data_IF_584437791405
#
_entry.id   IF_584437791405
#
_cell.length_a   1.000
_cell.length_b   1.000
_cell.length_c   1.000
_cell.angle_alpha   90.00
_cell.angle_beta   90.00
_cell.angle_gamma   90.00
#
_symmetry.space_group_name_H-M   'P 1'
#
loop_
_entity.id
_entity.type
_entity.pdbx_description
1 polymer ?
#
# COMPACT_ATOMS: atom_id res chain seq x y z
N UNK A 1 49.21 43.42 26.25
CA UNK A 1 48.52 43.40 26.72
C UNK A 1 47.05 43.21 25.67
N UNK A 2 46.92 44.83 24.67
CA UNK A 2 45.67 44.24 24.07
C UNK A 2 45.79 43.48 22.61
N UNK A 3 46.80 42.62 22.44
CA UNK A 3 46.81 41.43 21.39
C UNK A 3 46.64 40.27 21.92
N UNK A 4 46.70 40.30 23.19
CA UNK A 4 46.31 38.80 23.89
C UNK A 4 44.90 38.66 23.99
N UNK A 5 44.45 40.25 24.82
CA UNK A 5 42.81 40.25 24.38
C UNK A 5 41.99 39.78 22.86
N UNK A 6 42.78 40.07 22.00
CA UNK A 6 41.80 39.56 20.62
C UNK A 6 42.07 38.52 20.12
N UNK A 7 42.98 37.32 20.92
CA UNK A 7 42.90 36.18 20.39
C UNK A 7 42.43 35.18 21.61
N UNK A 8 41.79 35.87 22.43
CA UNK A 8 41.31 34.93 23.39
C UNK A 8 39.41 35.10 22.70
N UNK A 9 39.19 36.52 22.59
CA UNK A 9 37.88 36.78 22.09
C UNK A 9 37.61 35.75 20.33
N UNK A 10 38.28 35.51 19.41
CA UNK A 10 38.39 34.90 18.15
C UNK A 10 37.84 33.48 18.55
N UNK A 11 38.42 32.92 19.72
CA UNK A 11 38.40 31.25 20.23
C UNK A 11 37.06 31.01 20.96
N UNK A 12 36.06 32.21 21.21
CA UNK A 12 34.52 31.83 21.75
C UNK A 12 33.78 31.75 20.73
N UNK A 13 33.81 32.87 19.29
CA UNK A 13 33.16 32.45 18.62
C UNK A 13 32.84 30.96 17.20
N UNK A 14 33.91 30.19 17.85
CA UNK A 14 34.26 28.68 16.88
C UNK A 14 33.66 27.94 17.36
N UNK A 15 32.54 27.98 18.65
CA UNK A 15 32.15 26.75 19.55
C UNK A 15 30.72 26.84 19.72
N UNK A 16 30.32 27.35 18.36
CA UNK A 16 28.71 28.42 18.40
C UNK A 16 27.87 27.95 17.01
N UNK A 17 28.65 26.60 16.62
CA UNK A 17 28.10 26.12 15.45
C UNK A 17 27.79 24.17 15.43
N UNK A 18 28.23 23.78 16.49
CA UNK A 18 27.68 22.29 16.73
C UNK A 18 25.99 22.47 16.50
N UNK A 19 25.23 22.07 15.70
CA UNK A 19 24.61 21.77 16.14
C UNK A 19 24.03 20.57 16.73
N UNK A 20 23.71 20.70 18.26
CA UNK A 20 23.88 19.51 18.95
C UNK A 20 22.58 18.45 18.92
N UNK A 21 23.38 17.64 18.70
CA UNK A 21 22.46 16.45 18.36
C UNK A 21 21.67 15.98 19.60
N UNK A 22 20.17 15.11 19.30
CA UNK A 22 19.66 14.62 20.47
C UNK A 22 20.40 13.98 21.19
N UNK A 23 20.66 13.54 22.11
CA UNK A 23 21.73 12.63 23.42
C UNK A 23 21.44 11.12 22.65
N UNK A 24 20.10 10.61 22.15
CA UNK A 24 19.38 9.47 22.16
C UNK A 24 20.01 9.25 20.55
N UNK A 25 19.83 10.40 19.51
CA UNK A 25 19.80 10.13 18.45
C UNK A 25 21.06 8.74 17.56
N UNK A 26 22.13 8.85 18.46
CA UNK A 26 22.81 7.81 17.90
C UNK A 26 22.11 6.42 18.21
N UNK A 27 21.85 6.41 19.26
CA UNK A 27 20.94 4.72 19.81
C UNK A 27 20.18 4.46 18.96
N UNK A 28 19.21 5.45 18.34
CA UNK A 28 17.73 5.28 18.06
C UNK A 28 18.28 5.17 17.00
N UNK A 29 18.95 5.58 15.75
CA UNK A 29 19.93 5.21 14.43
C UNK A 29 19.91 4.12 14.51
N UNK A 30 20.99 3.73 15.29
CA UNK A 30 21.02 1.98 15.12
C UNK A 30 19.77 1.05 15.41
N UNK A 31 19.07 1.18 15.98
CA UNK A 31 17.89 0.77 16.12
C UNK A 31 16.60 0.80 15.00
N UNK A 32 16.31 1.77 14.31
CA UNK A 32 16.11 2.15 13.34
C UNK A 32 16.52 1.26 11.85
N UNK A 33 18.33 1.44 11.97
CA UNK A 33 18.73 0.45 11.38
C UNK A 33 18.64 -1.18 11.11
N UNK A 34 18.49 -1.91 12.35
CA UNK A 34 18.57 -2.78 12.92
C UNK A 34 16.95 -3.80 12.94
N UNK A 35 16.03 -2.43 12.27
CA UNK A 35 15.17 -2.88 12.26
C UNK A 35 14.97 -3.15 10.65
N UNK A 36 15.67 -2.21 10.14
CA UNK A 36 15.10 -2.78 8.26
C UNK A 36 16.70 -3.62 8.35
N UNK A 37 17.34 -3.92 8.62
CA UNK A 37 18.30 -5.32 8.73
C UNK A 37 17.62 -6.10 8.61
N UNK A 38 16.83 -6.21 9.74
CA UNK A 38 15.81 -7.91 10.12
C UNK A 38 14.62 -7.79 9.27
N UNK A 39 14.43 -7.14 8.67
CA UNK A 39 13.24 -6.82 7.76
C UNK A 39 13.99 -7.33 6.35
N UNK A 40 15.22 -7.17 6.11
CA UNK A 40 15.89 -7.66 5.08
C UNK A 40 16.23 -9.35 5.33
N UNK A 41 16.22 -10.27 6.09
CA UNK A 41 16.50 -11.92 6.54
C UNK A 41 15.19 -11.76 7.00
N UNK A 42 13.81 -11.43 7.53
CA UNK A 42 12.24 -11.68 7.73
C UNK A 42 12.83 -12.41 9.09
N UNK A 43 13.39 -11.62 9.73
CA UNK A 43 13.70 -11.92 11.40
C UNK A 43 12.52 -11.40 11.91
N UNK A 44 11.42 -11.66 11.92
CA UNK A 44 10.01 -11.12 12.28
C UNK A 44 9.70 -10.93 14.15
N UNK A 45 10.60 -11.80 14.62
CA UNK A 45 11.15 -11.83 16.13
C UNK A 45 11.65 -11.48 16.70
N UNK A 46 12.61 -11.04 15.75
CA UNK A 46 13.66 -10.31 15.67
C UNK A 46 13.24 -8.19 16.08
N UNK A 47 12.51 -8.00 14.67
CA UNK A 47 11.47 -7.16 14.66
C UNK A 47 10.62 -6.89 15.79
N UNK A 48 9.98 -7.29 16.27
CA UNK A 48 8.74 -7.64 17.40
C UNK A 48 9.70 -7.32 18.39
N UNK A 49 10.61 -7.21 18.83
CA UNK A 49 11.53 -7.08 20.09
C UNK A 49 12.16 -5.71 20.14
N UNK A 50 11.95 -5.19 18.91
CA UNK A 50 12.51 -3.21 18.61
C UNK A 50 11.07 -2.56 18.71
N UNK A 51 9.94 -3.17 18.79
CA UNK A 51 8.80 -2.46 18.68
C UNK A 51 8.14 -2.33 19.88
N UNK A 52 7.86 -1.06 20.46
CA UNK A 52 6.86 -0.82 21.35
C UNK A 52 5.65 -1.49 21.68
N UNK A 53 4.99 -2.18 22.31
CA UNK A 53 3.47 -2.58 22.37
C UNK A 53 2.47 -1.35 21.92
N UNK A 54 2.77 0.22 22.36
CA UNK A 54 1.97 1.43 22.88
C UNK A 54 2.32 2.00 21.17
N UNK A 55 3.10 1.37 20.44
CA UNK A 55 3.35 1.81 18.64
C UNK A 55 1.94 2.38 17.70
N UNK A 56 2.51 3.55 17.11
CA UNK A 56 1.28 4.15 16.21
C UNK A 56 2.18 4.56 15.02
N UNK A 57 1.70 2.93 14.10
CA UNK A 57 2.32 3.30 12.77
C UNK A 57 0.67 4.26 11.87
N UNK A 58 1.48 4.38 10.60
CA UNK A 58 1.08 5.04 9.70
C UNK A 58 1.48 4.32 8.08
N UNK A 59 0.71 4.49 7.31
CA UNK A 59 1.01 4.07 5.81
C UNK A 59 0.65 5.43 5.00
N UNK A 60 1.19 5.09 3.83
CA UNK A 60 0.90 5.74 2.58
C UNK A 60 -0.11 5.89 1.79
N UNK A 61 -0.88 5.14 2.23
CA UNK A 61 -2.33 4.36 1.63
C UNK A 61 -3.48 5.57 1.86
N UNK A 62 -4.39 5.47 0.85
CA UNK A 62 -4.99 6.65 0.82
C UNK A 62 -6.11 5.84 1.42
N UNK A 63 -6.96 6.49 2.48
CA UNK A 63 -7.99 6.39 3.47
C UNK A 63 -7.45 5.49 4.55
N UNK A 64 -6.28 5.28 4.78
CA UNK A 64 -5.62 4.52 5.77
C UNK A 64 -6.23 5.09 7.32
N UNK A 65 -6.37 4.16 8.15
CA UNK A 65 -6.18 4.48 9.22
C UNK A 65 -4.96 4.71 9.90
N UNK A 66 -4.67 4.70 11.54
CA UNK A 66 -3.30 4.10 12.39
C UNK A 66 -3.12 2.67 12.89
N UNK A 67 -2.22 2.42 12.72
CA UNK A 67 -2.10 0.91 12.94
C UNK A 67 -1.64 0.94 14.43
N UNK A 68 -2.39 0.10 15.33
CA UNK A 68 -1.76 -0.24 16.64
C UNK A 68 -0.64 -1.61 16.63
N UNK A 69 -0.27 -2.11 17.15
CA UNK A 69 0.70 -2.92 17.71
C UNK A 69 0.51 -4.50 16.60
N UNK A 70 -0.62 -4.67 16.83
CA UNK A 70 -0.88 -6.37 16.01
C UNK A 70 -1.25 -5.62 14.40
N UNK A 71 -2.25 -4.74 14.26
CA UNK A 71 -2.32 -4.52 12.94
C UNK A 71 -1.00 -4.10 12.20
N UNK A 72 0.28 -3.57 12.71
CA UNK A 72 1.49 -3.01 12.40
C UNK A 72 2.05 -4.36 11.96
N UNK A 73 2.28 -5.21 12.82
CA UNK A 73 3.11 -6.69 13.08
C UNK A 73 2.47 -7.33 11.87
N UNK A 74 1.29 -7.58 11.52
CA UNK A 74 0.34 -8.32 10.40
C UNK A 74 0.96 -7.37 9.06
N UNK A 75 0.87 -6.30 9.36
CA UNK A 75 1.22 -5.73 8.02
C UNK A 75 3.37 -5.93 7.47
N UNK A 76 4.05 -5.96 8.93
CA UNK A 76 5.45 -6.55 8.70
C UNK A 76 5.36 -7.70 8.00
N UNK A 77 4.31 -8.71 8.67
CA UNK A 77 4.40 -10.35 7.68
C UNK A 77 3.59 -10.32 6.48
N UNK A 78 2.88 -9.33 6.39
CA UNK A 78 1.98 -9.23 5.07
C UNK A 78 3.50 -9.29 3.98
N UNK A 79 4.61 -7.96 3.62
CA UNK A 79 5.48 -7.93 3.05
C UNK A 79 6.25 -9.17 3.25
N UNK A 80 6.99 -10.03 4.14
CA UNK A 80 7.78 -10.88 4.49
C UNK A 80 7.12 -11.81 3.40
N UNK A 81 5.69 -12.07 3.28
CA UNK A 81 5.17 -13.02 2.29
C UNK A 81 4.95 -12.63 1.34
N UNK A 82 4.99 -11.34 0.58
CA UNK A 82 4.48 -10.79 -0.66
C UNK A 82 6.00 -10.69 -1.37
N UNK A 83 6.88 -10.70 -0.75
CA UNK A 83 8.80 -10.15 -1.46
C UNK A 83 9.85 -11.19 -1.06
N UNK A 84 10.12 -11.74 -1.62
CA UNK A 84 11.68 -12.13 -1.27
C UNK A 84 12.85 -11.31 -1.85
N UNK A 85 13.89 -11.54 -1.31
CA UNK A 85 15.54 -10.72 -1.69
C UNK A 85 15.26 -9.61 -1.61
N UNK A 86 14.85 -8.80 -0.16
CA UNK A 86 14.15 -7.12 -0.16
C UNK A 86 15.66 -7.12 0.61
N UNK A 87 16.09 -5.89 0.19
CA UNK A 87 17.38 -4.97 0.68
C UNK A 87 16.89 -3.30 0.67
N UNK A 88 16.84 -3.04 1.55
CA UNK A 88 17.25 -1.46 1.97
C UNK A 88 18.63 -0.89 1.16
N UNK A 89 18.67 -0.01 0.44
CA UNK A 89 19.50 0.72 -0.15
C UNK A 89 19.89 2.46 0.81
N UNK A 90 20.16 2.93 1.49
CA UNK A 90 19.62 4.31 1.83
C UNK A 90 20.61 5.24 1.25
N UNK A 91 19.63 6.44 0.79
CA UNK A 91 20.14 7.68 0.06
C UNK A 91 21.00 8.39 1.63
N UNK A 92 19.63 8.36 2.72
CA UNK A 92 20.74 9.45 3.94
C UNK A 92 19.76 8.94 5.20
N UNK A 93 20.23 9.04 5.96
CA UNK A 93 19.89 8.63 7.29
C UNK A 93 19.95 10.34 7.82
N UNK A 94 18.85 10.97 8.55
CA UNK A 94 18.76 12.23 9.27
C UNK A 94 18.09 11.64 10.27
N UNK A 95 17.94 13.51 11.53
CA UNK A 95 17.94 13.46 13.12
C UNK A 95 16.14 13.86 12.65
N UNK A 96 15.40 13.26 13.22
CA UNK A 96 13.79 14.11 13.14
C UNK A 96 13.56 14.98 14.00
N UNK A 97 12.62 15.89 14.07
CA UNK A 97 12.22 17.11 14.92
C UNK A 97 11.15 17.27 15.05
N UNK A 98 10.30 17.77 16.40
CA UNK A 98 9.33 18.11 16.80
C UNK A 98 8.55 19.36 15.81
N UNK A 99 7.68 19.53 16.14
CA UNK A 99 6.48 20.53 15.36
C UNK A 99 7.23 22.12 15.30
N UNK A 100 8.49 22.30 16.50
CA UNK A 100 9.13 23.78 16.39
C UNK A 100 9.84 23.53 15.55
N UNK A 101 10.62 22.30 15.50
CA UNK A 101 12.22 21.96 14.40
C UNK A 101 13.27 21.57 15.47
N UNK A 102 12.70 21.52 16.61
CA UNK A 102 13.74 20.99 18.14
C UNK A 102 13.82 19.54 17.74
N UNK A 103 15.03 19.19 17.03
CA UNK A 103 15.75 17.78 17.53
C UNK A 103 15.19 16.87 18.73
N UNK A 104 14.86 15.49 18.63
CA UNK A 104 13.93 15.17 18.98
C UNK A 104 13.70 13.72 19.58
N UNK A 105 15.28 12.97 19.05
CA UNK A 105 15.81 11.61 18.84
C UNK A 105 15.55 10.90 18.12
N UNK A 106 14.01 10.96 16.94
CA UNK A 106 13.71 10.39 15.70
C UNK A 106 14.15 10.54 14.47
N UNK A 107 14.47 9.41 14.30
CA UNK A 107 14.87 8.91 12.91
C UNK A 107 14.33 9.11 11.63
N UNK A 108 14.83 9.55 10.03
CA UNK A 108 14.54 9.78 9.57
C UNK A 108 14.95 8.87 7.91
N UNK A 109 14.77 8.32 7.23
CA UNK A 109 15.67 8.11 6.08
C UNK A 109 15.13 8.05 4.89
N UNK A 110 15.47 8.59 3.52
CA UNK A 110 15.24 8.08 2.30
C UNK A 110 16.02 7.11 1.94
N UNK A 111 15.40 6.57 0.78
CA UNK A 111 16.16 5.30 0.14
C UNK A 111 15.34 4.12 -0.76
N UNK A 112 15.73 3.41 -1.27
CA UNK A 112 14.97 2.47 -2.34
C UNK A 112 15.46 0.99 -1.12
N UNK A 113 13.77 0.38 -1.58
CA UNK A 113 13.65 -0.90 -0.79
C UNK A 113 13.55 -1.78 -2.43
N UNK A 114 14.52 -2.66 -2.80
CA UNK A 114 14.29 -3.42 -4.34
C UNK A 114 14.06 -5.10 -3.27
N UNK A 115 13.51 -6.22 -4.26
CA UNK A 115 13.19 -7.50 -4.04
C UNK A 115 12.56 -7.49 -5.03
N UNK A 116 11.74 -8.86 -4.87
CA UNK A 116 10.82 -9.87 -6.40
C UNK A 116 9.81 -10.11 -5.40
N UNK A 117 8.58 -10.13 -6.03
CA UNK A 117 7.65 -10.42 -5.97
C UNK A 117 6.96 -11.27 -5.89
N UNK A 118 6.77 -12.55 -5.09
CA UNK A 118 6.72 -14.22 -4.87
C UNK A 118 5.53 -14.35 -5.97
N UNK A 119 4.88 -13.56 -6.16
CA UNK A 119 3.66 -14.62 -7.16
C UNK A 119 3.70 -14.30 -8.43
N UNK A 120 4.50 -13.16 -8.77
CA UNK A 120 4.33 -12.42 -10.58
C UNK A 120 6.21 -12.94 -10.72
N UNK A 121 7.14 -12.69 -9.56
CA UNK A 121 8.51 -12.67 -10.11
C UNK A 121 8.89 -11.23 -10.58
N UNK A 122 8.26 -10.67 -10.53
CA UNK A 122 8.75 -8.89 -10.96
C UNK A 122 9.63 -8.93 -9.68
N UNK A 123 10.94 -7.79 -10.42
CA UNK A 123 11.83 -6.93 -9.53
C UNK A 123 11.37 -5.57 -9.02
N UNK A 124 10.76 -5.55 -7.54
CA UNK A 124 10.50 -4.52 -6.97
C UNK A 124 11.68 -3.45 -6.98
N UNK A 125 11.01 -1.77 -6.91
CA UNK A 125 12.15 -0.67 -7.06
C UNK A 125 11.65 0.30 -6.21
N UNK A 126 11.75 0.22 -5.16
CA UNK A 126 10.26 1.50 -4.66
C UNK A 126 11.30 1.98 -3.74
N UNK A 127 11.49 3.49 -4.46
CA UNK A 127 11.65 4.86 -3.63
C UNK A 127 10.30 5.50 -2.21
N UNK A 128 11.35 5.86 -1.42
CA UNK A 128 10.31 6.25 -0.49
C UNK A 128 11.27 7.34 0.99
N UNK A 129 10.43 7.57 1.82
CA UNK A 129 10.74 8.47 3.00
C UNK A 129 10.24 6.88 3.94
N UNK A 130 11.00 7.08 5.06
CA UNK A 130 10.69 5.92 6.26
C UNK A 130 11.39 7.00 7.79
N UNK A 131 10.28 7.11 8.76
CA UNK A 131 10.52 7.77 9.89
C UNK A 131 10.03 6.80 10.94
N UNK A 132 11.31 6.82 12.32
CA UNK A 132 11.00 6.33 13.17
C UNK A 132 10.80 7.09 14.61
N UNK A 133 9.90 7.30 15.57
CA UNK A 133 9.64 7.60 16.57
C UNK A 133 10.26 6.82 17.27
N UNK A 134 10.57 7.19 19.17
CA UNK A 134 11.04 6.05 20.21
C UNK A 134 10.40 6.53 21.22
N UNK A 135 10.68 5.06 22.27
CA UNK A 135 9.98 5.35 23.90
C UNK A 135 11.35 5.80 24.57
N UNK A 136 10.88 5.97 25.72
CA UNK A 136 11.92 6.33 27.03
C UNK A 136 13.12 4.69 26.82
N UNK A 137 12.79 3.70 26.34
CA UNK A 137 13.61 2.66 26.56
C UNK A 137 14.21 2.31 25.66
N UNK A 138 14.09 3.09 24.40
CA UNK A 138 14.69 3.19 22.75
C UNK A 138 13.85 2.26 21.91
N UNK A 139 12.49 1.62 22.21
CA UNK A 139 11.63 0.88 21.82
C UNK A 139 10.72 1.69 20.42
N UNK A 140 10.77 1.52 19.34
CA UNK A 140 9.99 2.17 18.41
C UNK A 140 8.82 2.21 18.71
N UNK A 141 8.07 3.68 18.98
CA UNK A 141 6.67 3.76 19.21
C UNK A 141 5.77 4.12 18.38
N UNK A 142 6.35 5.02 17.39
CA UNK A 142 6.14 5.27 16.45
C UNK A 142 6.77 5.38 14.73
N UNK A 143 5.93 4.89 14.02
CA UNK A 143 6.70 4.27 12.50
C UNK A 143 5.76 4.84 11.24
N UNK A 144 6.06 5.71 10.17
CA UNK A 144 5.93 5.96 9.04
C UNK A 144 6.12 5.99 7.50
N UNK A 145 5.86 5.48 6.48
CA UNK A 145 6.16 5.12 5.63
C UNK A 145 5.33 6.59 4.02
N UNK A 146 6.25 6.59 3.16
CA UNK A 146 5.77 7.52 2.37
C UNK A 146 6.45 7.04 1.18
N UNK A 147 5.17 6.38 -0.09
CA UNK A 147 6.25 5.57 -1.44
C UNK A 147 4.88 5.93 -2.06
N UNK A 148 5.23 5.57 -2.82
CA UNK A 148 3.72 5.11 -4.10
C UNK A 148 3.64 3.81 -4.36
N UNK A 149 2.16 3.66 -3.29
CA UNK A 149 2.22 2.04 -3.05
C UNK A 149 1.12 1.74 -4.25
N UNK A 150 0.60 2.96 -4.84
CA UNK A 150 -0.50 2.92 -5.78
C UNK A 150 0.00 1.78 -6.93
N UNK A 151 1.16 2.51 -7.36
CA UNK A 151 2.39 2.40 -8.63
C UNK A 151 3.06 1.16 -8.25
N UNK A 152 3.33 0.51 -6.69
CA UNK A 152 3.72 -0.45 -6.50
C UNK A 152 2.95 -1.91 -7.24
N UNK A 153 1.88 -1.68 -6.57
CA UNK A 153 0.92 -2.51 -6.79
C UNK A 153 0.64 -2.77 -8.42
N UNK A 154 0.09 -1.58 -8.91
CA UNK A 154 0.44 -1.66 -10.29
C UNK A 154 1.59 -2.37 -10.35
N UNK A 155 2.81 -2.10 -10.45
CA UNK A 155 3.29 -2.82 -11.25
C UNK A 155 4.28 -3.88 -11.45
N UNK A 156 4.02 -4.74 -9.68
CA UNK A 156 4.57 -5.92 -9.38
C UNK A 156 3.58 -6.78 -9.01
N UNK A 157 2.30 -6.56 -8.74
CA UNK A 157 1.40 -7.60 -7.74
C UNK A 157 0.64 -8.03 -9.16
N UNK A 158 0.28 -9.45 -8.61
CA UNK A 158 -1.05 -10.03 -10.12
C UNK A 158 -2.04 -9.40 -10.40
N UNK A 159 -2.48 -8.73 -11.74
CA UNK A 159 -3.62 -8.81 -11.85
C UNK A 159 -4.47 -9.75 -12.62
N UNK A 160 -5.09 -9.72 -11.66
CA UNK A 160 -6.70 -10.91 -12.53
C UNK A 160 -7.60 -10.19 -13.00
N UNK A 161 -7.37 -9.47 -14.01
CA UNK A 161 -8.35 -8.69 -14.88
C UNK A 161 -9.51 -9.90 -15.14
N UNK A 162 -10.79 -9.10 -14.77
CA UNK A 162 -11.88 -9.55 -15.30
C UNK A 162 -13.02 -8.49 -16.29
N UNK A 163 -13.29 -9.10 -17.65
CA UNK A 163 -14.12 -7.83 -18.33
C UNK A 163 -15.41 -8.95 -18.72
N UNK A 164 -16.61 -8.06 -18.35
CA UNK A 164 -17.55 -8.96 -18.28
C UNK A 164 -18.54 -7.42 -19.19
N UNK A 165 -19.17 -8.35 -20.36
CA UNK A 165 -20.05 -7.63 -21.22
C UNK A 165 -21.44 -7.71 -21.31
N UNK A 166 -21.85 -6.64 -20.99
CA UNK A 166 -23.65 -7.16 -21.42
C UNK A 166 -24.41 -6.84 -22.43
N UNK A 167 -24.78 -7.29 -23.24
CA UNK A 167 -25.43 -6.87 -24.57
C UNK A 167 -26.95 -6.42 -24.24
N UNK A 168 -27.45 -5.45 -24.34
CA UNK A 168 -28.49 -4.63 -23.51
C UNK A 168 -29.66 -4.74 -25.03
N UNK A 169 -31.16 -5.06 -24.78
CA UNK A 169 -32.15 -4.88 -25.86
C UNK A 169 -31.76 -3.42 -25.75
N UNK A 170 -32.58 -3.11 -27.29
CA UNK A 170 -33.15 -1.50 -27.51
C UNK A 170 -34.07 -1.27 -26.79
N UNK A 171 -33.81 0.12 -26.07
CA UNK A 171 -34.01 0.99 -24.97
C UNK A 171 -34.87 0.11 -23.08
N UNK A 172 -33.76 -0.59 -23.38
CA UNK A 172 -34.12 -1.30 -21.89
C UNK A 172 -32.10 -1.04 -21.16
N UNK A 173 -31.85 0.02 -21.45
CA UNK A 173 -30.51 0.34 -20.94
C UNK A 173 -30.56 0.75 -19.44
N UNK A 174 -31.60 1.81 -19.42
CA UNK A 174 -31.54 2.41 -17.94
C UNK A 174 -32.17 1.34 -16.80
N UNK A 175 -32.65 0.63 -17.50
CA UNK A 175 -33.48 -1.05 -16.40
C UNK A 175 -31.94 -1.46 -16.25
N UNK A 176 -31.35 -1.94 -16.98
CA UNK A 176 -29.58 -2.79 -16.30
C UNK A 176 -29.20 -1.72 -15.70
N UNK A 177 -28.96 -0.44 -15.53
CA UNK A 177 -28.10 0.51 -15.27
C UNK A 177 -29.12 1.04 -13.88
N UNK A 178 -29.93 0.89 -13.56
CA UNK A 178 -30.77 0.92 -12.42
C UNK A 178 -30.27 -0.23 -11.38
N UNK A 179 -30.69 -1.52 -11.95
CA UNK A 179 -29.88 -2.88 -11.16
C UNK A 179 -28.66 -2.68 -11.28
N UNK A 180 -27.69 -2.46 -11.56
CA UNK A 180 -26.40 -2.36 -11.61
C UNK A 180 -25.65 -1.50 -10.42
N UNK A 181 -26.62 -0.67 -10.15
CA UNK A 181 -26.27 0.72 -9.46
C UNK A 181 -26.55 0.59 -8.39
N UNK A 182 -28.10 -0.49 -8.04
CA UNK A 182 -28.11 -0.46 -6.77
C UNK A 182 -27.79 -1.40 -5.78
N UNK A 183 -27.89 -1.06 -4.70
CA UNK A 183 -27.17 -1.60 -3.51
C UNK A 183 -26.36 -2.70 -3.57
N UNK A 184 -27.48 -4.16 -4.22
CA UNK A 184 -27.01 -5.28 -4.71
C UNK A 184 -25.88 -5.78 -5.86
N UNK A 185 -25.93 -4.76 -6.77
CA UNK A 185 -25.66 -4.51 -7.98
C UNK A 185 -23.90 -4.46 -7.93
N UNK A 186 -22.77 -3.41 -8.44
CA UNK A 186 -21.52 -3.36 -9.05
C UNK A 186 -21.42 -2.30 -7.36
N UNK A 187 -21.79 -2.03 -6.29
CA UNK A 187 -21.61 -1.29 -5.18
C UNK A 187 -21.18 -2.91 -4.11
N UNK A 188 -22.07 -3.84 -4.31
CA UNK A 188 -21.55 -5.40 -3.47
C UNK A 188 -20.70 -6.01 -4.35
N UNK A 189 -20.41 -6.05 -5.49
CA UNK A 189 -19.35 -6.34 -6.30
C UNK A 189 -17.80 -5.92 -5.74
N UNK A 190 -17.89 -4.41 -5.55
CA UNK A 190 -16.78 -3.88 -5.34
C UNK A 190 -16.03 -3.82 -3.69
N UNK A 191 -17.23 -4.50 -2.94
CA UNK A 191 -17.31 -4.93 -1.25
C UNK A 191 -16.70 -6.24 -1.31
N UNK A 192 -16.85 -7.12 -2.60
CA UNK A 192 -16.84 -8.83 -2.20
C UNK A 192 -15.13 -8.41 -1.79
N UNK A 193 -15.31 -9.66 -0.97
CA UNK A 193 -13.72 -10.08 -0.81
C UNK A 193 -12.83 -10.52 -1.85
N UNK A 194 -11.60 -9.73 -1.68
CA UNK A 194 -10.69 -9.58 -2.82
C UNK A 194 -10.78 -9.06 -4.45
N UNK A 195 -11.93 -8.33 -4.33
CA UNK A 195 -12.25 -6.95 -5.50
C UNK A 195 -11.52 -5.90 -5.27
N UNK A 196 -10.52 -6.27 -6.01
CA UNK A 196 -9.62 -4.70 -6.29
C UNK A 196 -9.86 -3.51 -6.54
N UNK A 197 -10.88 -3.79 -8.01
CA UNK A 197 -10.92 -2.24 -8.45
C UNK A 197 -12.28 -2.63 -9.29
N UNK A 198 -13.22 -1.49 -9.17
CA UNK A 198 -14.33 -2.17 -10.32
C UNK A 198 -14.41 -0.90 -11.00
N UNK A 199 -14.73 -0.94 -12.64
CA UNK A 199 -15.24 -0.04 -13.08
C UNK A 199 -16.15 -0.36 -14.19
N UNK A 200 -17.43 0.59 -14.88
CA UNK A 200 -18.13 0.49 -15.64
C UNK A 200 -17.92 1.69 -16.58
N UNK A 201 -18.03 0.91 -17.93
CA UNK A 201 -18.27 1.77 -19.23
C UNK A 201 -19.57 1.30 -20.07
N UNK A 202 -19.85 2.61 -20.75
CA UNK A 202 -21.15 1.93 -21.62
C UNK A 202 -21.22 2.61 -23.14
N UNK A 203 -21.80 1.64 -23.83
CA UNK A 203 -21.28 2.07 -25.75
C UNK A 203 -22.65 2.27 -25.88
N UNK A 204 -23.68 3.44 -26.14
CA UNK A 204 -25.02 3.46 -26.27
C UNK A 204 -24.93 3.22 -27.71
N UNK A 205 -24.34 3.30 -28.59
CA UNK A 205 -24.81 3.67 -30.12
C UNK A 205 -24.85 1.23 -30.41
N UNK A 206 -24.40 0.27 -29.47
CA UNK A 206 -24.47 -0.77 -29.73
C UNK A 206 -25.07 -1.50 -28.01
N UNK A 207 -26.03 -0.53 -26.94
CA UNK A 207 -26.42 -0.62 -26.33
C UNK A 207 -25.64 -2.12 -25.57
N UNK A 208 -24.35 -1.55 -25.06
CA UNK A 208 -24.18 -2.49 -24.84
C UNK A 208 -22.68 -2.00 -23.38
N UNK A 209 -23.08 -2.42 -22.18
CA UNK A 209 -21.78 -2.34 -21.03
C UNK A 209 -20.95 -2.90 -20.88
N UNK A 210 -19.83 -2.89 -20.37
CA UNK A 210 -18.50 -3.28 -19.99
C UNK A 210 -18.14 -2.79 -18.48
N UNK A 211 -18.32 -4.06 -17.75
CA UNK A 211 -17.60 -3.90 -16.49
C UNK A 211 -16.27 -4.81 -16.48
N UNK A 212 -15.54 -4.01 -16.04
CA UNK A 212 -14.32 -4.68 -16.05
C UNK A 212 -13.30 -4.09 -14.06
N UNK A 213 -13.29 -5.51 -14.13
CA UNK A 213 -12.68 -5.68 -12.28
C UNK A 213 -11.26 -6.12 -12.01
N UNK A 214 -10.79 -6.06 -11.63
CA UNK A 214 -9.75 -6.81 -10.86
C UNK A 214 -9.50 -7.31 -9.42
N UNK A 215 -9.11 -8.56 -9.31
CA UNK A 215 -9.35 -9.55 -8.52
C UNK A 215 -8.14 -9.94 -7.67
N UNK A 216 -7.55 -10.15 -6.50
CA UNK A 216 -6.36 -10.38 -5.61
C UNK A 216 -6.08 -11.65 -6.38
N UNK A 217 -6.88 -12.52 -6.73
CA UNK A 217 -6.80 -14.45 -7.06
C UNK A 217 -8.27 -14.45 -8.13
N UNK A 218 -7.51 -15.35 -9.04
CA UNK A 218 -8.58 -16.00 -9.50
C UNK A 218 -9.63 -16.94 -8.76
N UNK A 219 -9.42 -17.63 -7.59
CA UNK A 219 -10.12 -18.23 -6.61
C UNK A 219 -10.99 -16.94 -5.92
N UNK A 220 -10.38 -15.93 -6.45
CA UNK A 220 -11.28 -14.91 -5.07
C UNK A 220 -12.43 -15.13 -6.46
N UNK A 221 -12.52 -14.25 -7.45
CA UNK A 221 -13.14 -14.27 -8.30
C UNK A 221 -14.68 -15.15 -8.95
N UNK A 222 -14.01 -16.40 -8.66
CA UNK A 222 -14.56 -18.11 -8.76
C UNK A 222 -15.40 -17.86 -7.86
N UNK A 223 -15.39 -17.81 -6.37
CA UNK A 223 -16.06 -17.67 -5.45
C UNK A 223 -17.32 -16.83 -5.68
N UNK A 224 -16.75 -15.36 -6.03
CA UNK A 224 -17.58 -14.44 -6.23
C UNK A 224 -18.62 -14.51 -7.39
N UNK A 225 -18.16 -15.11 -8.40
CA UNK A 225 -19.01 -15.94 -9.46
C UNK A 225 -20.11 -16.66 -9.45
N UNK A 226 -19.48 -17.82 -8.68
CA UNK A 226 -20.35 -18.69 -7.53
C UNK A 226 -22.15 -18.21 -7.19
N UNK A 227 -21.06 -17.78 -6.09
CA UNK A 227 -22.05 -16.51 -5.20
C UNK A 227 -23.31 -16.26 -6.09
N UNK A 228 -22.99 -15.17 -7.31
CA UNK A 228 -23.60 -14.35 -7.85
C UNK A 228 -24.74 -15.57 -8.51
N UNK A 229 -23.83 -16.80 -9.28
CA UNK A 229 -25.22 -17.60 -10.00
C UNK A 229 -25.91 -18.45 -8.64
N UNK A 230 -25.50 -18.22 -7.60
CA UNK A 230 -26.24 -19.52 -6.88
C UNK A 230 -27.22 -18.84 -5.88
N UNK A 231 -26.75 -17.57 -5.07
CA UNK A 231 -27.44 -17.18 -3.99
C UNK A 231 -27.85 -15.94 -4.20
N UNK A 232 -27.46 -15.29 -5.12
CA UNK A 232 -27.54 -13.65 -5.26
C UNK A 232 -28.63 -13.53 -6.70
N UNK A 233 -29.52 -12.60 -6.66
CA UNK A 233 -30.85 -12.25 -7.75
C UNK A 233 -30.32 -11.59 -8.75
N UNK A 234 -29.35 -10.57 -8.70
CA UNK A 234 -29.10 -9.44 -9.69
C UNK A 234 -28.85 -9.95 -11.21
N UNK A 235 -28.47 -11.47 -11.08
CA UNK A 235 -28.23 -12.00 -12.72
C UNK A 235 -29.10 -11.58 -13.11
N UNK A 236 -30.56 -12.95 -12.52
CA UNK A 236 -31.59 -13.38 -12.50
C UNK A 236 -32.43 -11.51 -12.99
N UNK A 237 -32.21 -10.63 -12.60
CA UNK A 237 -33.04 -9.65 -12.35
C UNK A 237 -32.74 -8.33 -13.85
N UNK A 238 -31.69 -9.03 -14.07
CA UNK A 238 -31.01 -8.29 -15.35
C UNK A 238 -31.29 -9.29 -16.40
N UNK A 239 -31.31 -10.41 -16.61
CA UNK A 239 -31.53 -11.24 -17.84
C UNK A 239 -32.60 -11.17 -19.05
N UNK A 240 -33.50 -10.78 -18.08
CA UNK A 240 -35.06 -9.97 -19.28
C UNK A 240 -34.87 -8.82 -19.67
N UNK A 241 -33.81 -8.21 -19.68
CA UNK A 241 -33.55 -6.97 -20.64
C UNK A 241 -32.22 -7.40 -21.44
N UNK A 242 -31.59 -8.58 -21.57
CA UNK A 242 -30.18 -8.65 -22.20
C UNK A 242 -30.84 -9.60 -23.46
N UNK A 243 -30.17 -9.22 -24.25
CA UNK A 243 -30.17 -9.95 -26.01
C UNK A 243 -29.38 -11.21 -25.99
N UNK A 244 -30.73 -12.03 -26.04
CA UNK A 244 -30.57 -13.42 -25.73
C UNK A 244 -30.32 -13.82 -24.55
N UNK A 245 -31.25 -13.32 -23.56
CA UNK A 245 -31.07 -13.99 -22.03
C UNK A 245 -29.52 -13.71 -21.19
N UNK A 246 -29.43 -14.99 -20.55
CA UNK A 246 -28.58 -15.33 -20.00
C UNK A 246 -26.74 -15.49 -21.12
N UNK A 247 -26.98 -16.01 -22.22
CA UNK A 247 -26.30 -15.18 -23.50
C UNK A 247 -25.84 -13.65 -23.55
N UNK A 248 -26.41 -12.98 -23.56
CA UNK A 248 -26.26 -11.58 -23.46
C UNK A 248 -25.04 -11.30 -22.46
N UNK A 249 -25.07 -12.44 -21.31
CA UNK A 249 -23.31 -12.06 -20.43
C UNK A 249 -22.27 -12.78 -21.26
N UNK A 250 -21.54 -11.95 -21.78
CA UNK A 250 -20.29 -12.49 -22.04
C UNK A 250 -18.97 -12.27 -21.08
N UNK A 251 -18.04 -13.45 -20.30
CA UNK A 251 -16.90 -13.00 -19.46
C UNK A 251 -15.80 -13.38 -19.89
N UNK A 252 -14.89 -12.68 -19.92
CA UNK A 252 -13.43 -12.76 -20.43
C UNK A 252 -12.40 -12.56 -19.51
N UNK A 253 -11.95 -13.71 -19.10
CA UNK A 253 -10.49 -13.67 -18.23
C UNK A 253 -9.33 -13.41 -19.05
N UNK A 254 -8.38 -12.48 -18.71
CA UNK A 254 -7.40 -12.08 -20.18
C UNK A 254 -6.36 -13.32 -19.21
N UNK A 255 -5.75 -13.75 -19.94
CA UNK A 255 -4.23 -14.37 -19.85
C UNK A 255 -3.36 -13.30 -18.39
N UNK A 256 -3.29 -13.98 -17.37
CA UNK A 256 -2.51 -13.54 -16.37
C UNK A 256 -0.92 -13.69 -16.78
N UNK A 257 -0.45 -13.60 -17.65
CA UNK A 257 0.88 -13.62 -18.30
C UNK A 257 1.00 -12.20 -19.41
N UNK A 258 -0.18 -12.12 -19.62
CA UNK A 258 0.17 -10.68 -20.95
C UNK A 258 0.65 -9.37 -19.89
N UNK A 259 1.84 -9.24 -19.52
CA UNK A 259 2.15 -7.55 -19.71
C UNK A 259 2.23 -6.61 -20.91
N UNK A 260 1.28 -5.78 -20.94
CA UNK A 260 1.20 -4.75 -21.67
C UNK A 260 2.26 -3.78 -21.00
N UNK A 261 3.29 -3.69 -21.87
CA UNK A 261 4.29 -2.42 -21.46
C UNK A 261 4.95 -1.89 -20.42
#
# INVERSE_FOLDING_TARGET
MKRILSLFMATIFVTSCMQQQHPDYAKNLETAKKMFALHEVEDYDGQAALISKDIIAETSMYGSEKMGYDQFMANIKGYHMAFDNVKYTPEVWLPGCDTLGNLNGSVRTYGVWTGTQVQTNKELSLKGYWYFGFDEDGLINAQGDFFDFGGMLNAVYPKNLVIVSLEIKEGQLDNVLEILNSEGGLPTTKAYDGCLSLEMTINEDTNTIWVVSNWETNDKYAAYLKWRQTEDTVIGAMVPFLKGGVNGINIVHPNTGYSAY
#
